data_IF_405845429279
#
_entry.id   IF_405845429279
#
_cell.length_a   1.000
_cell.length_b   1.000
_cell.length_c   1.000
_cell.angle_alpha   90.00
_cell.angle_beta   90.00
_cell.angle_gamma   90.00
#
_symmetry.space_group_name_H-M   'P 1'
#
loop_
_entity.id
_entity.type
_entity.pdbx_description
1 polymer ?
#
# COMPACT_ATOMS: atom_id res chain seq x y z
N UNK A 1 8.31 15.65 17.12
CA UNK A 1 7.72 14.17 16.75
C UNK A 1 8.86 13.88 15.84
N UNK A 2 9.64 13.32 15.11
CA UNK A 2 10.36 13.35 14.17
C UNK A 2 8.97 11.97 13.41
N UNK A 3 8.22 12.47 12.40
CA UNK A 3 7.69 11.89 11.78
C UNK A 3 8.97 11.25 10.62
N UNK A 4 9.12 9.60 11.06
CA UNK A 4 9.95 8.58 10.29
C UNK A 4 9.17 8.80 9.36
N UNK A 5 10.04 9.79 7.80
CA UNK A 5 9.01 9.52 6.63
C UNK A 5 9.97 8.37 6.35
N UNK A 6 8.84 7.15 5.95
CA UNK A 6 8.90 5.83 5.59
C UNK A 6 8.31 6.26 4.20
N UNK A 7 8.84 6.01 3.42
CA UNK A 7 9.35 6.72 1.69
C UNK A 7 8.98 4.72 1.24
N UNK A 8 7.51 4.67 0.94
CA UNK A 8 7.03 3.42 -0.21
C UNK A 8 7.13 3.97 -1.48
N UNK A 9 8.11 2.97 -2.53
CA UNK A 9 8.37 2.97 -3.49
C UNK A 9 7.55 3.16 -4.72
N UNK A 10 6.85 3.72 -5.53
CA UNK A 10 5.99 3.40 -6.65
C UNK A 10 5.86 1.46 -7.07
N UNK A 11 4.68 0.68 -7.18
CA UNK A 11 5.18 -0.32 -7.59
C UNK A 11 4.83 -1.08 -6.36
N UNK A 12 4.90 -0.45 -5.32
CA UNK A 12 4.82 -1.60 -4.11
C UNK A 12 3.62 -2.78 -4.07
N UNK A 13 4.45 -3.78 -4.12
CA UNK A 13 2.70 -4.80 -3.89
C UNK A 13 2.40 -4.79 -2.64
N UNK A 14 1.43 -4.69 -2.30
CA UNK A 14 -0.03 -4.88 -1.19
C UNK A 14 -0.98 -5.62 -1.84
N UNK A 15 -1.61 -5.86 -0.52
CA UNK A 15 -2.93 -7.19 -0.63
C UNK A 15 -4.19 -6.23 0.35
N UNK A 16 -5.41 -6.29 -0.17
CA UNK A 16 -6.86 -6.50 0.39
C UNK A 16 -7.48 -7.73 0.20
N UNK A 17 -7.77 -8.00 1.46
CA UNK A 17 -8.60 -9.25 1.41
C UNK A 17 -9.93 -9.18 0.46
N UNK A 18 -10.53 -8.46 0.10
CA UNK A 18 -11.69 -8.19 -0.89
C UNK A 18 -11.21 -7.79 -2.06
N UNK A 19 -10.27 -7.49 -2.81
CA UNK A 19 -9.61 -7.46 -4.37
C UNK A 19 -8.41 -8.03 -4.53
N UNK A 20 -8.22 -8.92 -3.66
CA UNK A 20 -7.03 -9.57 -4.00
C UNK A 20 -5.44 -8.88 -3.68
N UNK A 21 -4.42 -9.83 -4.45
CA UNK A 21 -3.74 -8.27 -4.79
C UNK A 21 -3.53 -7.36 -5.68
N UNK A 22 -2.59 -6.23 -4.95
CA UNK A 22 -2.39 -5.03 -5.88
C UNK A 22 -0.79 -4.25 -5.94
N UNK A 23 -0.81 -3.11 -6.37
CA UNK A 23 0.41 -2.59 -6.34
C UNK A 23 -0.11 -0.95 -6.09
N UNK A 24 0.63 -0.06 -5.65
CA UNK A 24 0.74 1.22 -5.73
C UNK A 24 1.21 1.70 -7.14
N UNK A 25 0.95 2.97 -7.72
CA UNK A 25 0.99 3.39 -8.68
C UNK A 25 2.27 4.55 -8.57
N UNK A 26 2.13 4.71 -7.72
CA UNK A 26 2.89 6.14 -7.14
C UNK A 26 3.99 6.08 -5.67
N UNK A 27 4.61 6.52 -5.62
CA UNK A 27 5.57 6.44 -3.89
C UNK A 27 4.70 6.96 -3.11
N UNK A 28 4.44 7.07 -1.63
CA UNK A 28 3.99 7.32 -0.32
C UNK A 28 5.24 7.77 0.05
N UNK A 29 5.00 9.38 0.33
CA UNK A 29 6.27 10.29 1.36
C UNK A 29 5.51 10.93 2.42
N UNK A 30 4.00 10.57 2.49
CA UNK A 30 3.18 10.80 4.11
C UNK A 30 2.23 10.01 4.18
N UNK A 31 1.55 9.94 6.08
CA UNK A 31 0.73 9.05 5.99
C UNK A 31 -0.55 9.59 5.54
N UNK A 32 -1.07 10.96 5.18
CA UNK A 32 -1.77 11.87 5.05
C UNK A 32 -1.93 11.91 3.73
N UNK A 33 -1.19 11.29 2.36
CA UNK A 33 -1.44 11.32 1.18
C UNK A 33 -2.74 10.77 0.77
N UNK A 34 -3.04 10.91 -0.54
CA UNK A 34 -3.78 9.99 -1.19
C UNK A 34 -2.99 9.46 -2.24
N UNK A 35 -2.84 7.97 -2.40
CA UNK A 35 -1.72 7.07 -3.47
C UNK A 35 -3.03 6.35 -3.90
N UNK A 36 -2.49 6.19 -5.22
CA UNK A 36 -3.01 5.22 -6.59
C UNK A 36 -2.73 3.86 -6.25
N UNK A 37 -3.99 2.84 -6.34
CA UNK A 37 -3.19 1.46 -6.53
C UNK A 37 -4.06 0.75 -7.41
N UNK A 38 -3.64 0.07 -7.99
CA UNK A 38 -4.35 -0.86 -8.57
C UNK A 38 -5.02 -2.41 -8.53
N UNK A 39 -6.04 -2.80 -8.38
CA UNK A 39 -6.05 -4.12 -7.80
C UNK A 39 -7.27 -4.76 -9.23
N UNK A 40 -6.53 -6.02 -9.66
CA UNK A 40 -7.13 -6.09 -10.44
C UNK A 40 -7.90 -5.65 -12.02
N UNK A 41 -6.67 -5.02 -12.42
CA UNK A 41 -6.86 -3.68 -13.91
C UNK A 41 -7.91 -2.87 -13.19
N UNK A 42 -8.26 -2.31 -12.23
CA UNK A 42 -9.21 -1.34 -11.54
C UNK A 42 -7.97 -0.25 -10.58
N UNK A 43 -7.96 0.90 -11.37
CA UNK A 43 -7.33 1.87 -10.00
C UNK A 43 -8.36 2.61 -9.29
N UNK A 44 -8.07 2.39 -8.21
CA UNK A 44 -8.45 3.31 -6.71
C UNK A 44 -7.54 4.19 -6.24
N UNK A 45 -8.39 4.92 -5.85
CA UNK A 45 -7.73 6.45 -4.84
C UNK A 45 -7.84 5.96 -3.37
N UNK A 46 -6.64 5.27 -2.85
CA UNK A 46 -6.74 5.06 -1.15
C UNK A 46 -5.78 5.92 -0.59
N UNK A 47 -5.96 5.98 0.65
CA UNK A 47 -5.32 6.53 1.47
C UNK A 47 -4.06 6.17 2.22
N UNK A 48 -2.79 7.05 2.31
CA UNK A 48 -1.34 6.31 2.16
C UNK A 48 -1.40 5.48 3.30
N UNK A 49 -2.31 6.42 4.63
CA UNK A 49 -2.73 5.45 6.09
C UNK A 49 -3.00 4.03 5.98
N UNK A 50 -3.92 4.29 5.11
CA UNK A 50 -4.62 2.74 5.25
C UNK A 50 -3.71 0.88 3.94
N UNK A 51 -3.08 1.92 3.10
CA UNK A 51 -1.77 1.01 2.39
C UNK A 51 -0.62 0.95 3.33
N UNK A 52 -0.33 1.58 4.02
CA UNK A 52 0.64 1.12 4.72
C UNK A 52 0.63 0.70 6.24
N UNK A 53 -1.03 0.86 6.73
CA UNK A 53 -1.13 0.54 8.02
C UNK A 53 -2.08 -0.78 8.34
N UNK A 54 -2.73 -1.49 6.86
CA UNK A 54 -3.31 -2.58 6.63
C UNK A 54 -2.77 -3.33 5.50
N UNK A 55 -2.50 -2.48 4.10
CA UNK A 55 -2.81 -3.40 2.79
C UNK A 55 -1.01 -3.69 3.04
N UNK A 56 -0.35 -3.17 2.78
CA UNK A 56 1.34 -3.53 2.83
C UNK A 56 1.61 -4.76 4.11
N UNK A 57 1.02 -4.83 4.86
CA UNK A 57 1.26 -5.52 6.18
C UNK A 57 0.64 -7.14 5.72
N UNK A 58 -0.66 -6.57 5.36
CA UNK A 58 -0.91 -8.18 4.80
C UNK A 58 -0.79 -8.50 3.84
N UNK A 59 -0.25 -8.05 2.74
CA UNK A 59 0.92 -8.44 1.86
C UNK A 59 2.03 -9.50 2.45
N UNK A 60 2.49 -8.27 3.42
CA UNK A 60 4.02 -9.24 3.98
C UNK A 60 3.84 -10.25 4.41
N UNK A 61 2.49 -10.36 5.48
CA UNK A 61 1.73 -11.95 5.83
C UNK A 61 1.61 -12.65 5.33
N UNK A 62 1.19 -12.29 4.58
CA UNK A 62 0.83 -13.38 3.26
C UNK A 62 2.58 -14.48 2.49
N UNK A 63 3.42 -13.53 2.28
CA UNK A 63 4.72 -13.66 2.07
C UNK A 63 5.70 -14.35 3.42
N UNK A 64 5.15 -13.72 4.24
CA UNK A 64 6.58 -14.49 5.26
C UNK A 64 5.88 -15.75 6.01
N UNK A 65 4.82 -16.66 5.23
CA UNK A 65 4.51 -18.40 5.60
C UNK A 65 5.75 -18.80 5.02
N UNK A 66 6.78 -18.75 5.75
CA UNK A 66 7.91 -19.83 5.15
C UNK A 66 8.46 -19.65 6.75
#
# INVERSE_FOLDING_TARGET
MSEEFKVIQPTTKVFCPEKGEGWTLTGITGIDEQTSVMFNGVRYTITAKKIIEELLPNYLKMNNKD
#
